data_IF_199419783844
#
_entry.id   IF_199419783844
#
_cell.length_a   1.000
_cell.length_b   1.000
_cell.length_c   1.000
_cell.angle_alpha   90.00
_cell.angle_beta   90.00
_cell.angle_gamma   90.00
#
_symmetry.space_group_name_H-M   'P 1'
#
loop_
_entity.id
_entity.type
_entity.pdbx_description
1 polymer ?
#
# COMPACT_ATOMS: atom_id res chain seq x y z
N UNK A 1 71.71 4.69 -34.34
CA UNK A 1 70.82 4.00 -35.48
C UNK A 1 69.15 5.11 -35.41
N UNK A 2 69.55 5.60 -36.48
CA UNK A 2 68.22 6.16 -37.48
C UNK A 2 67.28 6.59 -36.58
N UNK A 3 67.02 8.15 -37.06
CA UNK A 3 65.59 8.76 -36.80
C UNK A 3 64.77 8.35 -37.91
N UNK A 4 63.38 9.16 -38.17
CA UNK A 4 62.79 10.35 -37.48
C UNK A 4 61.12 10.05 -37.13
N UNK A 5 60.64 11.62 -36.49
CA UNK A 5 59.61 12.06 -37.44
C UNK A 5 58.19 11.90 -37.06
N UNK A 6 57.26 12.44 -37.00
CA UNK A 6 56.04 13.82 -37.23
C UNK A 6 54.58 12.38 -37.68
N UNK A 7 53.63 13.39 -36.96
CA UNK A 7 52.37 13.89 -37.63
C UNK A 7 51.04 13.19 -36.79
N UNK A 8 50.24 14.23 -36.10
CA UNK A 8 48.82 14.80 -35.69
C UNK A 8 48.24 13.57 -36.86
N UNK A 9 46.95 13.93 -35.99
CA UNK A 9 45.11 13.96 -36.62
C UNK A 9 44.41 13.00 -36.50
N UNK A 10 43.24 13.52 -35.52
CA UNK A 10 42.09 12.86 -35.52
C UNK A 10 41.47 11.93 -35.92
N UNK A 11 40.83 11.41 -34.99
CA UNK A 11 39.27 10.70 -35.41
C UNK A 11 38.87 9.71 -33.74
N UNK A 12 37.80 10.61 -33.35
CA UNK A 12 36.36 10.18 -33.01
C UNK A 12 36.44 8.60 -32.86
N UNK A 13 36.47 7.56 -31.26
CA UNK A 13 36.21 7.02 -30.62
C UNK A 13 34.62 6.91 -30.44
N UNK A 14 34.04 5.87 -31.48
CA UNK A 14 32.33 5.57 -31.31
C UNK A 14 32.47 4.88 -30.13
N UNK A 15 31.30 5.51 -29.38
CA UNK A 15 30.01 4.68 -28.10
C UNK A 15 29.88 3.73 -28.38
N UNK A 16 30.55 2.59 -28.15
CA UNK A 16 29.77 1.10 -28.35
C UNK A 16 28.98 1.21 -26.77
N UNK A 17 27.52 1.37 -27.35
CA UNK A 17 26.38 1.20 -26.46
C UNK A 17 26.53 -0.27 -26.01
N UNK A 18 27.11 -0.68 -24.78
CA UNK A 18 26.92 -2.04 -24.35
C UNK A 18 25.13 -2.12 -23.77
N UNK A 19 25.02 -3.18 -24.63
CA UNK A 19 23.13 -3.65 -24.62
C UNK A 19 23.29 -3.66 -22.63
N UNK A 20 22.06 -2.89 -22.65
CA UNK A 20 21.16 -2.81 -21.08
C UNK A 20 20.97 -4.15 -20.57
N UNK A 21 20.91 -4.50 -19.16
CA UNK A 21 20.69 -5.55 -18.55
C UNK A 21 19.24 -5.39 -18.28
N UNK A 22 18.61 -5.32 -19.56
CA UNK A 22 17.36 -5.50 -19.21
C UNK A 22 16.15 -6.41 -19.63
N UNK A 23 17.02 -8.04 -19.84
CA UNK A 23 16.44 -9.06 -20.00
C UNK A 23 16.21 -10.03 -19.12
N UNK A 24 17.13 -10.21 -18.33
CA UNK A 24 17.56 -11.12 -17.27
C UNK A 24 16.64 -11.19 -16.34
N UNK A 25 15.06 -10.53 -16.11
CA UNK A 25 14.11 -10.39 -15.17
C UNK A 25 12.59 -10.95 -16.19
N UNK A 26 12.44 -11.07 -17.24
CA UNK A 26 11.39 -11.93 -18.15
C UNK A 26 10.49 -13.30 -17.81
N UNK A 27 9.32 -13.30 -17.03
CA UNK A 27 9.15 -14.63 -16.92
C UNK A 27 8.77 -15.36 -18.24
N UNK A 28 9.60 -16.64 -18.23
CA UNK A 28 9.65 -17.46 -19.71
C UNK A 28 7.92 -17.22 -20.32
N UNK A 29 8.16 -17.40 -21.48
CA UNK A 29 6.12 -17.27 -22.05
C UNK A 29 5.81 -18.83 -21.59
N UNK A 30 6.50 -19.76 -21.40
CA UNK A 30 6.31 -21.57 -21.01
C UNK A 30 5.46 -21.58 -19.66
N UNK A 31 6.06 -20.49 -18.84
CA UNK A 31 5.87 -20.53 -17.24
C UNK A 31 4.41 -19.67 -17.30
N UNK A 32 4.37 -18.39 -17.93
CA UNK A 32 2.92 -17.38 -18.26
C UNK A 32 1.64 -18.60 -18.67
N UNK A 33 2.33 -19.68 -20.16
CA UNK A 33 0.92 -20.43 -20.10
C UNK A 33 0.83 -21.40 -19.16
N UNK A 34 1.48 -21.96 -18.36
CA UNK A 34 1.34 -23.07 -17.23
C UNK A 34 0.26 -22.21 -16.07
N UNK A 35 0.98 -20.99 -16.08
CA UNK A 35 -0.19 -20.23 -14.46
C UNK A 35 -1.19 -19.91 -15.32
N UNK A 36 -1.57 -19.74 -16.83
CA UNK A 36 -2.87 -19.74 -17.51
C UNK A 36 -3.58 -20.80 -17.46
N UNK A 37 -3.05 -22.04 -17.59
CA UNK A 37 -3.58 -23.77 -17.21
C UNK A 37 -4.22 -23.87 -15.97
N UNK A 38 -3.17 -23.30 -14.94
CA UNK A 38 -3.62 -23.58 -13.46
C UNK A 38 -5.14 -22.60 -13.39
N UNK A 39 -4.79 -21.51 -13.48
CA UNK A 39 -6.31 -20.88 -13.19
C UNK A 39 -7.39 -21.39 -14.31
N UNK A 40 -7.14 -21.52 -15.17
CA UNK A 40 -8.22 -22.31 -15.79
C UNK A 40 -9.07 -23.24 -15.14
N UNK A 41 -7.75 -24.19 -14.87
CA UNK A 41 -8.37 -25.36 -14.12
C UNK A 41 -9.16 -24.73 -13.17
N UNK A 42 -8.54 -24.10 -11.80
CA UNK A 42 -9.04 -23.85 -10.70
C UNK A 42 -10.12 -23.30 -10.91
N UNK A 43 -10.64 -22.85 -11.72
CA UNK A 43 -11.95 -22.05 -12.48
C UNK A 43 -12.89 -23.42 -12.06
N UNK A 44 -12.54 -24.23 -12.85
CA UNK A 44 -13.87 -25.46 -13.54
C UNK A 44 -13.67 -26.35 -12.20
N UNK A 45 -12.89 -26.16 -11.07
CA UNK A 45 -12.72 -27.37 -10.06
C UNK A 45 -14.05 -27.02 -9.39
N UNK A 46 -14.67 -27.99 -8.40
CA UNK A 46 -15.80 -27.86 -7.58
C UNK A 46 -14.59 -27.50 -6.03
N UNK A 47 -15.96 -26.94 -5.48
CA UNK A 47 -15.53 -25.78 -4.10
C UNK A 47 -14.82 -26.92 -2.90
N UNK A 48 -14.96 -28.41 -3.59
CA UNK A 48 -14.32 -29.38 -2.31
C UNK A 48 -13.47 -30.11 -2.59
N UNK A 49 -12.95 -29.78 -4.23
CA UNK A 49 -11.64 -30.10 -4.74
C UNK A 49 -10.76 -28.85 -4.58
N UNK A 50 -11.24 -27.62 -4.23
CA UNK A 50 -10.61 -26.30 -3.95
C UNK A 50 -9.97 -26.06 -2.66
N UNK A 51 -10.94 -26.85 -1.98
CA UNK A 51 -10.73 -27.12 -0.48
C UNK A 51 -9.75 -28.17 -0.37
N UNK A 52 -9.81 -29.19 -0.64
CA UNK A 52 -8.95 -30.58 -0.70
C UNK A 52 -7.28 -29.91 -1.14
N UNK A 53 -7.30 -28.97 -2.21
CA UNK A 53 -6.27 -28.63 -2.95
C UNK A 53 -5.31 -27.44 -2.02
N UNK A 54 -6.25 -27.01 -1.50
CA UNK A 54 -5.51 -25.96 -0.34
C UNK A 54 -4.90 -26.44 0.61
N UNK A 55 -6.06 -27.66 1.90
CA UNK A 55 -5.58 -28.53 2.43
C UNK A 55 -3.58 -28.77 1.95
N UNK A 56 -4.51 -29.94 0.94
CA UNK A 56 -3.00 -30.43 0.54
C UNK A 56 -1.62 -29.74 0.38
N UNK A 57 -1.83 -28.74 0.12
CA UNK A 57 -0.67 -27.15 -0.10
C UNK A 57 -0.13 -26.49 1.62
N UNK A 58 -1.61 -26.90 2.85
CA UNK A 58 -1.14 -26.48 4.09
C UNK A 58 -1.71 -25.11 4.29
N UNK A 59 -2.57 -25.05 3.00
CA UNK A 59 -3.20 -23.51 3.21
C UNK A 59 -4.77 -23.26 3.85
N UNK A 60 -4.75 -21.76 4.07
CA UNK A 60 -5.72 -21.49 5.12
C UNK A 60 -7.36 -21.70 3.81
N UNK A 61 -8.51 -22.29 4.53
CA UNK A 61 -9.60 -22.88 4.03
C UNK A 61 -10.59 -22.16 4.65
N UNK A 62 -10.91 -21.37 5.30
CA UNK A 62 -11.57 -20.30 5.31
C UNK A 62 -11.34 -19.19 4.20
N UNK A 63 -13.02 -18.46 4.27
CA UNK A 63 -13.26 -17.52 3.07
C UNK A 63 -14.65 -17.84 1.77
N UNK A 64 -15.16 -17.08 1.22
CA UNK A 64 -15.72 -16.92 0.61
C UNK A 64 -15.38 -18.30 -0.54
N UNK A 65 -16.03 -18.75 -1.66
CA UNK A 65 -15.63 -19.55 -2.80
C UNK A 65 -14.67 -19.07 -3.50
N UNK A 66 -14.96 -17.76 -3.68
CA UNK A 66 -13.97 -16.82 -4.54
C UNK A 66 -12.42 -16.48 -4.14
N UNK A 67 -12.30 -16.60 -2.90
CA UNK A 67 -11.29 -15.80 -2.25
C UNK A 67 -10.39 -17.36 -2.13
N UNK A 68 -10.92 -18.63 -1.87
CA UNK A 68 -10.44 -19.89 -1.59
C UNK A 68 -10.04 -19.94 -3.25
N UNK A 69 -10.80 -19.85 -4.52
CA UNK A 69 -10.46 -19.89 -5.94
C UNK A 69 -8.79 -19.22 -5.69
N UNK A 70 -8.87 -17.52 -5.65
CA UNK A 70 -7.63 -17.04 -5.94
C UNK A 70 -6.83 -16.95 -4.66
N UNK A 71 -6.90 -18.26 -3.96
CA UNK A 71 -5.78 -18.19 -2.86
C UNK A 71 -4.98 -19.35 -4.07
N UNK A 72 -5.85 -20.32 -4.20
CA UNK A 72 -5.45 -21.70 -4.89
C UNK A 72 -4.40 -21.38 -6.14
N UNK A 73 -4.75 -20.32 -6.78
CA UNK A 73 -4.45 -19.59 -8.09
C UNK A 73 -2.83 -18.94 -7.72
N UNK A 74 -2.85 -18.33 -7.11
CA UNK A 74 -1.75 -17.54 -6.09
C UNK A 74 -0.70 -18.65 -5.92
N UNK A 75 -1.17 -19.75 -5.67
CA UNK A 75 -0.35 -20.67 -4.95
C UNK A 75 0.40 -21.32 -6.19
N UNK A 76 -0.55 -21.75 -7.03
CA UNK A 76 0.05 -22.56 -8.22
C UNK A 76 1.22 -21.02 -8.86
N UNK A 77 0.90 -20.15 -8.70
CA UNK A 77 1.58 -18.73 -9.71
C UNK A 77 2.92 -18.81 -8.93
N UNK A 78 3.03 -19.33 -8.05
CA UNK A 78 4.10 -19.02 -6.69
C UNK A 78 5.25 -20.30 -6.54
N UNK A 79 3.78 -21.13 -6.78
CA UNK A 79 5.10 -22.66 -7.07
C UNK A 79 5.54 -22.68 -8.94
N UNK A 80 4.76 -22.41 -9.69
CA UNK A 80 5.27 -22.53 -10.89
C UNK A 80 6.54 -21.19 -11.46
N UNK A 81 6.67 -20.20 -10.52
CA UNK A 81 7.41 -18.99 -10.45
C UNK A 81 9.25 -19.79 -9.93
N UNK A 82 8.33 -20.00 -8.43
CA UNK A 82 9.72 -20.27 -7.92
C UNK A 82 10.40 -21.80 -8.35
N UNK A 83 9.89 -22.47 -9.52
CA UNK A 83 10.37 -23.57 -10.60
C UNK A 83 11.46 -22.80 -11.34
N UNK A 84 11.62 -21.99 -11.52
CA UNK A 84 12.27 -21.13 -12.52
C UNK A 84 13.27 -20.15 -11.85
N UNK A 85 13.44 -20.20 -10.83
CA UNK A 85 14.02 -18.81 -9.52
C UNK A 85 13.83 -17.66 -9.97
N UNK A 86 12.43 -17.62 -10.80
CA UNK A 86 12.27 -16.26 -10.71
C UNK A 86 10.80 -16.04 -9.83
N UNK A 87 11.53 -16.15 -8.23
CA UNK A 87 10.61 -15.49 -7.54
C UNK A 87 9.68 -14.28 -8.03
N UNK A 88 8.21 -13.91 -8.20
CA UNK A 88 7.50 -13.05 -8.00
C UNK A 88 8.45 -12.00 -7.11
N UNK A 89 9.19 -11.00 -7.10
CA UNK A 89 9.74 -10.54 -6.15
C UNK A 89 8.17 -9.52 -5.69
N UNK A 90 8.36 -10.58 -4.43
CA UNK A 90 7.21 -9.86 -3.44
C UNK A 90 7.14 -8.62 -2.97
N UNK A 91 6.96 -7.37 -3.67
CA UNK A 91 6.94 -5.94 -3.49
C UNK A 91 6.80 -5.79 -2.29
N UNK A 92 6.56 -6.34 -1.31
CA UNK A 92 6.59 -6.21 0.80
C UNK A 92 7.78 -5.79 0.87
N UNK A 93 7.52 -4.92 2.06
CA UNK A 93 8.45 -4.14 2.34
C UNK A 93 8.57 -5.02 3.85
N UNK A 94 9.92 -5.18 4.11
CA UNK A 94 9.98 -5.72 5.58
C UNK A 94 9.22 -5.77 6.28
N UNK A 95 8.31 -4.89 6.90
CA UNK A 95 7.73 -4.38 8.15
C UNK A 95 6.49 -3.25 7.68
N UNK A 96 5.49 -3.19 8.66
CA UNK A 96 4.13 -2.43 8.18
C UNK A 96 3.96 -2.01 9.62
N UNK A 97 3.71 -0.96 9.52
CA UNK A 97 3.44 -0.27 11.19
C UNK A 97 1.68 0.45 10.93
N UNK A 98 1.12 -0.18 11.04
CA UNK A 98 -0.10 -0.05 11.25
C UNK A 98 -0.68 0.87 12.29
N UNK A 99 -1.34 2.04 12.51
CA UNK A 99 -1.73 3.12 13.04
C UNK A 99 -3.45 3.21 12.79
N UNK A 100 -4.02 3.64 13.79
CA UNK A 100 -5.18 4.28 14.19
C UNK A 100 -6.04 4.81 14.95
N UNK A 101 -5.86 6.24 14.99
CA UNK A 101 -5.82 6.67 15.88
C UNK A 101 -7.26 7.13 16.43
N UNK A 102 -7.76 7.55 17.76
CA UNK A 102 -8.65 7.67 18.71
C UNK A 102 -8.18 8.81 18.91
N UNK A 103 -9.57 9.66 18.65
CA UNK A 103 -9.02 11.84 18.45
C UNK A 103 -10.46 12.00 19.22
N UNK A 104 -10.48 13.39 20.04
CA UNK A 104 -11.38 13.91 20.85
C UNK A 104 -12.89 13.91 19.06
N UNK A 105 -14.03 13.88 19.81
CA UNK A 105 -15.06 13.83 18.91
C UNK A 105 -16.25 14.52 19.34
N UNK A 106 -17.03 15.10 18.70
CA UNK A 106 -18.32 15.21 18.97
C UNK A 106 -19.29 14.26 18.24
N UNK A 107 -20.47 13.99 18.96
CA UNK A 107 -21.85 13.48 18.49
C UNK A 107 -22.14 13.84 17.08
N UNK A 108 -22.10 15.04 16.24
CA UNK A 108 -22.15 15.80 15.03
C UNK A 108 -20.89 16.00 14.64
N UNK A 109 -20.36 15.40 13.43
CA UNK A 109 -19.65 16.17 12.76
C UNK A 109 -19.32 17.42 12.87
N UNK A 110 -19.29 18.37 13.84
CA UNK A 110 -19.46 19.64 13.73
C UNK A 110 -18.46 20.15 12.56
N UNK A 111 -18.65 21.38 11.41
CA UNK A 111 -17.33 21.67 11.25
C UNK A 111 -16.40 22.70 11.48
N UNK A 112 -15.61 22.66 11.87
CA UNK A 112 -14.08 23.28 12.10
C UNK A 112 -13.59 22.68 13.85
N UNK A 113 -14.56 21.87 14.25
CA UNK A 113 -14.20 21.45 15.75
C UNK A 113 -12.52 20.70 15.48
N UNK A 114 -11.72 20.86 16.47
CA UNK A 114 -10.45 20.43 16.22
C UNK A 114 -10.23 19.44 17.31
N UNK A 115 -9.86 18.10 16.98
CA UNK A 115 -9.82 16.61 17.11
C UNK A 115 -8.90 16.94 17.26
N UNK A 116 -8.47 16.36 18.41
CA UNK A 116 -7.04 16.13 19.00
C UNK A 116 -6.96 14.67 19.08
N UNK A 117 -5.54 14.21 18.96
CA UNK A 117 -5.28 12.41 19.12
C UNK A 117 -4.93 12.16 20.91
N UNK A 118 -5.84 11.36 21.56
CA UNK A 118 -6.23 10.99 22.30
C UNK A 118 -5.91 9.15 22.71
N UNK A 119 -5.68 8.58 21.98
CA UNK A 119 -4.58 7.07 21.70
C UNK A 119 -4.05 7.32 20.54
N UNK A 120 -2.70 7.22 20.57
CA UNK A 120 -1.61 6.70 19.43
C UNK A 120 -1.17 5.38 19.84
N UNK A 121 -1.91 4.38 19.33
CA UNK A 121 -1.77 2.81 18.89
C UNK A 121 -1.15 2.66 17.92
N UNK A 122 0.20 1.48 17.94
CA UNK A 122 0.86 1.00 16.72
C UNK A 122 1.07 -0.33 16.76
N UNK A 123 0.33 -1.12 15.52
CA UNK A 123 1.04 -2.47 15.63
C UNK A 123 2.13 -2.62 14.23
N UNK A 124 3.42 -3.32 14.85
CA UNK A 124 4.36 -4.14 13.89
C UNK A 124 4.08 -5.63 13.16
N UNK A 125 3.82 -5.35 12.05
CA UNK A 125 4.00 -7.05 11.28
C UNK A 125 5.48 -6.90 10.74
N UNK A 126 5.70 -8.06 10.34
CA UNK A 126 6.91 -8.59 10.04
C UNK A 126 6.44 -9.11 8.51
N UNK A 127 6.90 -8.55 7.99
CA UNK A 127 5.72 -9.09 6.18
C UNK A 127 6.66 -10.63 5.70
N UNK A 128 7.90 -11.48 6.00
CA UNK A 128 8.74 -12.19 5.79
C UNK A 128 8.15 -13.39 6.98
N UNK A 129 7.80 -13.04 8.25
CA UNK A 129 7.17 -14.25 9.32
C UNK A 129 5.60 -14.34 8.90
N UNK A 130 5.11 -12.91 8.74
CA UNK A 130 3.53 -13.05 8.30
C UNK A 130 3.00 -13.46 9.71
N UNK A 131 3.40 -12.33 10.94
CA UNK A 131 2.94 -12.38 11.76
C UNK A 131 3.35 -10.66 12.64
N UNK A 132 2.85 -10.22 13.55
CA UNK A 132 2.33 -9.29 14.70
C UNK A 132 3.46 -9.83 15.33
N UNK A 133 4.68 -8.48 15.33
CA UNK A 133 6.10 -9.04 16.45
C UNK A 133 5.93 -7.74 17.35
N UNK A 134 5.32 -7.20 17.53
CA UNK A 134 5.04 -6.17 18.63
C UNK A 134 4.33 -5.12 18.74
N UNK A 135 3.85 -4.54 20.00
CA UNK A 135 2.34 -3.58 19.61
C UNK A 135 3.22 -2.12 20.76
N UNK A 136 2.30 -1.06 20.45
CA UNK A 136 2.56 0.18 20.73
C UNK A 136 1.16 0.63 21.16
N UNK A 137 1.40 1.33 22.58
CA UNK A 137 0.22 2.08 22.64
C UNK A 137 0.43 2.79 23.61
N UNK A 138 -0.55 4.43 23.59
CA UNK A 138 -0.60 5.47 24.50
C UNK A 138 -1.05 5.95 24.27
N UNK A 139 -1.63 6.87 25.59
CA UNK A 139 -2.87 8.23 25.55
C UNK A 139 -1.74 8.70 25.35
N UNK A 140 -3.06 9.92 24.72
CA UNK A 140 -2.20 11.40 24.76
C UNK A 140 -3.45 12.25 25.34
N UNK A 141 -2.62 13.25 26.27
CA UNK A 141 -3.68 14.41 27.31
C UNK A 141 -3.69 15.33 26.15
N UNK A 142 -5.17 15.29 25.73
CA UNK A 142 -5.66 16.69 24.73
C UNK A 142 -5.13 18.12 25.72
N UNK A 143 -4.74 19.07 24.77
CA UNK A 143 -4.86 20.60 25.39
C UNK A 143 -5.61 21.49 25.31
N UNK A 144 -6.60 21.40 23.66
CA UNK A 144 -7.71 22.26 23.34
C UNK A 144 -8.90 22.24 23.97
N UNK A 145 -9.24 20.76 23.69
CA UNK A 145 -10.33 20.35 24.14
C UNK A 145 -10.29 18.86 25.24
N UNK A 146 -9.44 19.43 26.62
CA UNK A 146 -9.01 18.70 27.62
C UNK A 146 -10.30 17.86 27.95
N UNK A 147 -11.82 18.55 28.30
CA UNK A 147 -12.41 17.42 28.63
C UNK A 147 -13.17 16.26 27.77
N UNK A 148 -13.24 15.21 27.51
CA UNK A 148 -13.87 14.36 26.42
C UNK A 148 -15.52 13.96 26.58
N UNK A 149 -16.18 14.40 25.90
CA UNK A 149 -17.65 14.35 25.77
C UNK A 149 -18.14 13.01 25.97
N UNK A 150 -19.22 12.95 26.53
CA UNK A 150 -19.87 11.74 26.89
C UNK A 150 -19.85 10.71 25.56
N UNK A 151 -20.69 11.22 24.31
CA UNK A 151 -20.07 10.51 23.18
C UNK A 151 -18.44 9.80 23.32
N UNK A 152 -17.58 10.64 22.66
CA UNK A 152 -16.25 10.51 22.86
C UNK A 152 -16.37 9.36 23.87
N UNK A 153 -16.67 9.19 24.98
CA UNK A 153 -15.75 8.17 25.72
C UNK A 153 -16.69 6.97 25.55
N UNK A 154 -17.86 6.83 25.37
CA UNK A 154 -18.79 5.65 25.24
C UNK A 154 -18.45 5.14 23.85
N UNK A 155 -18.12 6.14 22.51
CA UNK A 155 -17.20 5.77 21.09
C UNK A 155 -16.00 4.65 21.34
N UNK A 156 -15.15 5.44 22.20
CA UNK A 156 -13.81 5.15 21.72
C UNK A 156 -13.68 3.95 23.64
N UNK A 157 -14.32 4.13 24.23
CA UNK A 157 -14.30 3.14 25.81
C UNK A 157 -13.03 4.02 26.51
N UNK A 158 -12.46 5.44 26.20
CA UNK A 158 -11.46 6.35 26.93
C UNK A 158 -12.17 7.32 27.86
N UNK A 159 -11.59 6.92 28.97
CA UNK A 159 -11.83 7.45 30.07
C UNK A 159 -11.48 8.83 30.53
N UNK A 160 -11.96 9.74 30.97
CA UNK A 160 -11.32 10.91 31.25
C UNK A 160 -10.04 10.70 32.15
N UNK A 161 -9.93 10.19 33.31
CA UNK A 161 -9.27 9.72 33.91
C UNK A 161 -7.57 9.19 33.39
N UNK A 162 -7.92 8.34 32.18
CA UNK A 162 -6.94 7.62 31.35
C UNK A 162 -6.34 9.32 30.48
N UNK A 163 -6.97 10.07 30.11
CA UNK A 163 -6.28 11.50 28.81
C UNK A 163 -6.11 12.49 30.42
N UNK A 164 -6.62 12.10 31.59
CA UNK A 164 -5.93 13.23 32.64
C UNK A 164 -4.54 12.90 33.04
N UNK A 165 -4.00 11.56 33.17
CA UNK A 165 -3.00 10.91 33.72
C UNK A 165 -2.37 9.86 32.61
N UNK A 166 -2.34 10.89 30.64
CA UNK A 166 -1.88 10.72 29.66
C UNK A 166 -0.52 11.52 29.91
N UNK A 167 0.38 11.57 28.78
CA UNK A 167 0.83 12.47 28.30
C UNK A 167 0.83 12.85 27.09
N UNK A 168 1.14 14.40 27.07
CA UNK A 168 0.87 15.46 26.23
C UNK A 168 1.85 14.46 24.57
N UNK A 169 0.59 14.86 23.40
CA UNK A 169 1.39 14.17 22.24
C UNK A 169 2.78 14.69 21.84
N UNK A 170 3.39 15.95 22.07
CA UNK A 170 4.45 16.02 21.95
C UNK A 170 5.50 15.04 22.72
N UNK A 171 4.98 14.73 23.85
CA UNK A 171 6.36 13.34 24.40
C UNK A 171 5.72 11.99 24.05
N UNK A 172 4.42 11.67 23.46
CA UNK A 172 4.36 10.37 23.24
C UNK A 172 4.76 10.17 21.70
N UNK A 173 4.66 11.15 21.06
CA UNK A 173 5.70 11.29 19.67
C UNK A 173 6.91 10.42 19.93
N UNK A 174 7.81 11.33 20.72
CA UNK A 174 8.99 10.67 20.96
C UNK A 174 9.39 9.59 21.41
N UNK A 175 8.23 9.00 22.23
CA UNK A 175 8.06 7.44 22.80
C UNK A 175 7.81 6.77 21.68
N UNK A 176 7.11 6.89 20.79
CA UNK A 176 6.48 6.26 19.19
C UNK A 176 8.07 6.01 18.41
N UNK A 177 8.67 7.16 18.32
CA UNK A 177 9.56 7.29 17.86
C UNK A 177 10.80 6.11 18.05
N UNK A 178 11.19 6.07 19.60
CA UNK A 178 11.67 5.55 20.04
C UNK A 178 11.59 4.09 19.90
N UNK A 179 10.19 4.04 19.88
CA UNK A 179 10.02 2.74 19.58
C UNK A 179 10.08 1.98 18.03
N UNK A 180 9.97 2.79 17.25
CA UNK A 180 10.31 2.57 15.85
C UNK A 180 12.01 2.47 16.08
N UNK A 181 12.97 2.82 16.78
CA UNK A 181 14.16 3.02 16.60
C UNK A 181 14.99 1.23 17.43
N UNK A 182 13.92 1.15 18.15
CA UNK A 182 14.51 -0.17 19.41
C UNK A 182 14.08 -1.36 17.68
N UNK A 183 13.36 -1.26 16.67
CA UNK A 183 12.81 -1.92 16.01
C UNK A 183 13.96 -1.66 15.00
N UNK A 184 14.92 -1.03 14.78
CA UNK A 184 15.58 -0.09 13.88
C UNK A 184 14.80 0.20 12.50
N UNK A 185 13.49 0.48 13.01
CA UNK A 185 12.56 0.41 11.57
C UNK A 185 13.13 2.17 10.96
N UNK A 186 13.37 2.15 9.51
CA UNK A 186 13.97 3.33 8.86
C UNK A 186 15.42 3.59 8.59
N UNK A 187 16.29 3.15 9.29
CA UNK A 187 17.60 2.73 9.74
C UNK A 187 17.92 1.49 8.86
N UNK A 188 18.19 0.47 9.39
CA UNK A 188 18.24 -0.70 8.96
C UNK A 188 17.50 -1.64 8.07
N UNK A 189 15.75 -1.43 8.27
CA UNK A 189 14.67 -1.80 7.91
C UNK A 189 14.14 -1.02 7.11
N UNK A 190 13.54 -0.83 5.89
CA UNK A 190 12.17 -0.15 5.43
C UNK A 190 11.17 -0.67 5.99
N UNK A 191 10.41 0.17 5.96
CA UNK A 191 9.19 0.11 6.23
C UNK A 191 7.72 1.38 5.90
N UNK A 192 6.36 0.84 5.76
CA UNK A 192 5.62 1.60 5.84
C UNK A 192 4.23 1.76 6.86
N UNK A 193 3.89 2.85 6.72
CA UNK A 193 2.60 3.05 7.90
C UNK A 193 1.40 2.31 7.03
N UNK A 194 0.37 1.99 7.94
CA UNK A 194 -0.83 1.20 7.18
C UNK A 194 -1.95 2.00 8.07
N UNK A 195 -3.23 2.56 7.30
CA UNK A 195 -4.50 2.90 7.74
C UNK A 195 -5.16 2.18 7.33
N UNK A 196 -6.84 2.38 8.17
CA UNK A 196 -7.93 1.88 7.95
C UNK A 196 -8.68 2.96 7.18
N UNK A 197 -8.02 3.98 6.02
CA UNK A 197 -8.49 4.74 5.37
C UNK A 197 -7.44 6.57 5.55
N UNK A 198 -7.71 7.43 4.76
CA UNK A 198 -6.78 8.30 4.78
C UNK A 198 -6.67 9.39 5.49
N UNK A 199 -7.55 9.27 6.92
CA UNK A 199 -7.91 9.90 7.54
C UNK A 199 -6.60 10.17 8.70
N UNK A 200 -5.91 8.92 9.69
CA UNK A 200 -5.10 9.07 10.53
C UNK A 200 -3.78 9.95 9.79
N UNK A 201 -3.29 9.94 9.20
CA UNK A 201 -2.36 10.92 8.40
C UNK A 201 -2.48 12.34 8.07
N UNK A 202 -3.82 11.97 7.84
CA UNK A 202 -4.10 13.53 6.67
C UNK A 202 -4.73 14.40 7.46
N UNK A 203 -5.59 13.79 8.27
CA UNK A 203 -6.48 14.59 9.33
C UNK A 203 -5.86 14.80 10.66
N UNK A 204 -5.52 13.52 11.33
CA UNK A 204 -5.54 13.66 13.06
C UNK A 204 -3.85 14.04 13.40
N UNK A 205 -2.96 12.94 12.69
CA UNK A 205 -1.88 13.35 12.84
C UNK A 205 -1.25 14.95 12.21
N UNK A 206 -1.56 14.96 11.00
CA UNK A 206 -1.54 16.44 10.65
C UNK A 206 -2.17 17.38 11.43
N UNK A 207 -3.68 17.84 11.42
CA UNK A 207 -3.62 18.91 12.50
C UNK A 207 -3.16 18.30 13.77
N UNK A 208 -2.53 17.70 14.65
CA UNK A 208 -2.08 17.40 15.97
C UNK A 208 -0.78 18.23 15.61
N UNK A 209 0.13 17.67 14.24
CA UNK A 209 1.52 18.63 14.41
C UNK A 209 1.06 19.89 13.75
N UNK A 210 0.19 20.67 13.14
CA UNK A 210 0.30 21.67 13.45
C UNK A 210 -0.15 22.37 14.81
N UNK A 211 -1.09 22.22 15.15
CA UNK A 211 -1.89 22.81 16.30
C UNK A 211 -0.56 22.96 17.20
N UNK A 212 0.51 21.91 17.42
CA UNK A 212 1.65 22.02 18.58
C UNK A 212 2.44 22.66 17.81
N UNK A 213 2.55 22.81 17.01
CA UNK A 213 3.92 23.28 15.72
C UNK A 213 4.89 22.49 15.87
N UNK A 214 4.53 21.29 15.86
CA UNK A 214 5.47 20.03 15.66
C UNK A 214 5.51 19.99 13.86
N UNK A 215 6.82 19.51 13.42
CA UNK A 215 7.68 19.14 12.24
C UNK A 215 6.70 17.59 11.76
N UNK A 216 6.32 17.75 10.69
CA UNK A 216 5.50 16.15 10.44
C UNK A 216 6.42 15.97 9.82
N UNK A 217 6.48 14.02 11.20
CA UNK A 217 7.23 12.88 10.68
C UNK A 217 7.20 12.70 9.06
N UNK A 218 8.65 12.39 8.82
CA UNK A 218 8.69 11.59 7.63
C UNK A 218 8.02 11.12 7.28
N UNK A 219 7.74 9.48 8.35
CA UNK A 219 7.20 8.55 8.39
C UNK A 219 5.83 8.18 8.29
N UNK A 220 4.84 9.53 8.62
CA UNK A 220 3.34 9.83 8.00
C UNK A 220 3.42 10.40 6.40
N UNK A 221 4.29 10.84 6.05
CA UNK A 221 4.51 11.50 4.62
C UNK A 221 3.56 10.47 3.36
N UNK A 222 3.74 9.25 3.56
CA UNK A 222 3.18 7.95 2.59
C UNK A 222 2.92 6.76 3.31
N UNK A 223 1.93 6.26 2.92
CA UNK A 223 1.01 5.21 3.79
C UNK A 223 0.35 4.29 2.80
N UNK A 224 0.23 3.11 3.61
CA UNK A 224 -0.73 2.32 2.21
C UNK A 224 -1.95 2.46 3.28
N UNK A 225 -3.49 2.78 2.73
CA UNK A 225 -4.19 3.42 3.15
C UNK A 225 -4.99 1.49 2.24
N UNK A 226 -5.48 0.82 3.74
CA UNK A 226 -5.84 -0.73 3.53
C UNK A 226 -7.07 -0.44 2.45
N UNK A 227 -8.07 0.01 2.68
CA UNK A 227 -9.41 -0.01 2.26
C UNK A 227 -9.04 -0.02 0.57
N UNK A 228 -8.18 0.85 -0.03
CA UNK A 228 -7.72 1.11 -1.37
C UNK A 228 -7.27 0.12 -1.77
N UNK A 229 -5.74 -0.55 -1.08
CA UNK A 229 -5.38 -1.89 -0.99
C UNK A 229 -6.13 -3.11 -1.48
N UNK A 230 -7.06 -3.49 -0.50
CA UNK A 230 -8.21 -4.01 -0.30
C UNK A 230 -8.92 -4.30 -1.54
N UNK A 231 -9.87 -2.75 -1.64
CA UNK A 231 -10.77 -2.71 -3.00
C UNK A 231 -10.24 -3.40 -4.50
N UNK A 232 -8.79 -2.79 -4.10
CA UNK A 232 -8.05 -3.13 -6.10
C UNK A 232 -7.60 -4.67 -6.12
N UNK A 233 -7.03 -4.96 -4.99
CA UNK A 233 -7.39 -6.58 -4.72
C UNK A 233 -8.20 -7.36 -4.83
N UNK A 234 -9.29 -7.65 -4.17
CA UNK A 234 -10.35 -8.31 -4.27
C UNK A 234 -11.54 -7.55 -4.81
N UNK A 235 -11.22 -6.71 -5.85
CA UNK A 235 -12.51 -6.43 -6.84
C UNK A 235 -13.31 -6.06 -6.06
N UNK A 236 -13.88 -5.33 -4.69
CA UNK A 236 -14.67 -5.09 -3.98
C UNK A 236 -15.38 -3.31 -3.94
N UNK A 237 -16.14 -3.16 -3.50
CA UNK A 237 -16.24 -2.20 -2.89
C UNK A 237 -15.53 -1.34 -2.05
N UNK A 238 -15.35 0.03 -1.44
CA UNK A 238 -14.97 0.32 -0.42
C UNK A 238 -15.57 0.14 0.31
N UNK A 239 -14.72 -0.61 1.30
CA UNK A 239 -15.38 -1.43 2.86
C UNK A 239 -14.87 -0.79 3.78
N UNK A 240 -15.72 -0.33 5.33
CA UNK A 240 -14.99 0.04 6.19
C UNK A 240 -14.30 -1.44 6.99
N UNK A 241 -13.46 -1.25 8.04
CA UNK A 241 -13.12 -2.33 8.58
C UNK A 241 -13.63 -3.54 8.98
N UNK A 242 -14.68 -3.49 9.82
CA UNK A 242 -15.98 -4.70 9.62
C UNK A 242 -16.54 -5.51 8.59
N UNK A 243 -16.26 -4.60 7.77
CA UNK A 243 -17.25 -5.27 5.89
C UNK A 243 -15.88 -6.22 5.81
N UNK A 244 -14.66 -5.74 5.67
CA UNK A 244 -13.35 -6.19 4.97
C UNK A 244 -12.98 -7.20 5.93
N UNK A 245 -13.43 -7.25 7.31
CA UNK A 245 -13.49 -8.85 8.25
C UNK A 245 -14.37 -9.68 7.48
N UNK A 246 -15.81 -9.11 7.43
CA UNK A 246 -16.33 -9.88 7.12
C UNK A 246 -16.67 -10.52 5.98
N UNK A 247 -16.37 -9.86 5.14
CA UNK A 247 -15.66 -10.58 3.59
C UNK A 247 -14.72 -11.51 3.35
N UNK A 248 -13.69 -11.19 4.69
CA UNK A 248 -12.53 -12.30 4.37
C UNK A 248 -13.12 -13.97 5.43
N UNK A 249 -14.35 -13.60 5.77
CA UNK A 249 -15.23 -14.46 7.17
C UNK A 249 -14.31 -14.46 8.38
N UNK A 250 -13.77 -13.24 8.72
CA UNK A 250 -12.77 -12.93 9.98
C UNK A 250 -14.06 -12.06 10.97
N UNK A 251 -13.81 -12.50 12.07
CA UNK A 251 -14.60 -12.21 13.83
C UNK A 251 -13.76 -11.00 13.60
N UNK A 252 -13.94 -9.59 14.02
CA UNK A 252 -13.36 -8.75 15.03
C UNK A 252 -13.11 -9.38 16.50
N UNK A 253 -11.73 -8.55 16.87
CA UNK A 253 -11.18 -9.06 18.16
C UNK A 253 -10.84 -8.35 18.89
N UNK A 254 -11.37 -7.98 19.92
CA UNK A 254 -11.42 -6.65 21.18
C UNK A 254 -12.69 -5.87 20.96
N UNK A 255 -12.18 -4.56 21.65
CA UNK A 255 -13.37 -3.77 21.32
C UNK A 255 -13.65 -2.84 20.34
N UNK A 256 -14.34 -2.62 19.30
CA UNK A 256 -14.76 -1.85 18.05
C UNK A 256 -14.42 0.15 19.10
N UNK A 257 -13.32 0.47 18.00
CA UNK A 257 -13.32 1.96 18.31
C UNK A 257 -12.30 2.00 19.62
N UNK A 258 -11.55 0.90 20.32
CA UNK A 258 -10.43 0.87 20.92
C UNK A 258 -9.05 1.11 19.69
N UNK A 259 -8.32 2.02 19.98
CA UNK A 259 -7.38 2.10 18.66
C UNK A 259 -6.39 0.77 18.43
N UNK A 260 -5.84 0.65 19.65
CA UNK A 260 -5.29 -0.80 19.38
C UNK A 260 -5.65 -2.17 19.06
N UNK A 261 -7.02 -2.09 19.30
CA UNK A 261 -7.83 -3.10 18.77
C UNK A 261 -8.05 -3.40 17.20
N UNK A 262 -8.40 -2.25 17.44
CA UNK A 262 -8.78 -1.77 15.36
C UNK A 262 -7.36 -2.00 15.23
N UNK A 263 -6.44 -1.34 14.97
CA UNK A 263 -4.91 -1.72 14.53
C UNK A 263 -4.62 -3.34 13.97
N UNK A 264 -4.95 -3.98 15.66
CA UNK A 264 -4.48 -5.35 15.38
C UNK A 264 -5.86 -6.19 14.20
N UNK A 265 -6.73 -5.95 13.98
CA UNK A 265 -7.38 -5.97 12.97
C UNK A 265 -7.22 -6.14 11.68
N UNK A 266 -7.26 -4.70 11.60
CA UNK A 266 -6.39 -3.93 10.55
C UNK A 266 -4.88 -5.04 9.92
N UNK A 267 -4.61 -5.39 10.93
CA UNK A 267 -3.09 -5.83 10.80
C UNK A 267 -3.31 -7.55 10.63
N UNK A 268 -4.08 -7.86 10.97
CA UNK A 268 -5.07 -9.67 10.57
C UNK A 268 -5.42 -9.31 9.26
N UNK A 269 -6.09 -8.24 8.68
CA UNK A 269 -6.59 -8.38 7.48
C UNK A 269 -5.24 -7.89 6.39
N UNK A 270 -4.40 -7.13 6.53
CA UNK A 270 -3.05 -6.60 6.01
C UNK A 270 -2.01 -8.33 5.69
N UNK A 271 -2.40 -9.02 6.79
CA UNK A 271 -1.56 -10.60 6.65
C UNK A 271 -2.49 -11.31 6.16
N UNK A 272 -3.89 -11.40 6.02
CA UNK A 272 -4.46 -12.12 5.41
C UNK A 272 -4.54 -11.84 3.69
N UNK A 273 -4.10 -10.42 3.29
CA UNK A 273 -3.80 -9.88 2.15
C UNK A 273 -2.55 -10.60 1.37
N UNK A 274 -1.76 -10.23 2.09
CA UNK A 274 -0.26 -10.46 1.88
C UNK A 274 -0.23 -12.04 1.89
N UNK A 275 -1.22 -13.17 3.08
CA UNK A 275 -0.58 -14.76 2.29
C UNK A 275 -1.55 -14.96 1.15
N UNK A 276 -2.86 -13.88 1.01
CA UNK A 276 -3.69 -14.16 -0.56
C UNK A 276 -3.18 -13.91 -1.73
N UNK A 277 -1.37 -13.04 -1.54
CA UNK A 277 -0.82 -13.22 -2.80
C UNK A 277 -0.72 -11.14 -3.10
N UNK A 278 -1.67 -10.47 -2.32
CA UNK A 278 -1.35 -8.97 -2.42
C UNK A 278 -0.33 -8.27 -2.33
N UNK A 279 0.22 -7.75 -3.25
CA UNK A 279 1.06 -6.39 -3.08
C UNK A 279 0.66 -5.48 -2.80
N UNK A 280 1.74 -5.26 -1.48
CA UNK A 280 1.30 -4.11 -0.20
C UNK A 280 1.86 -2.80 -0.64
N UNK A 281 1.89 -1.78 -1.31
CA UNK A 281 2.93 -0.55 -1.50
C UNK A 281 2.11 0.83 -0.81
N UNK A 282 3.15 1.60 -0.60
CA UNK A 282 2.13 3.11 -0.06
C UNK A 282 1.32 3.42 -1.43
N UNK A 283 0.09 3.87 -1.18
CA UNK A 283 -0.88 4.04 -1.92
C UNK A 283 -1.27 5.58 -2.13
N UNK A 284 -0.57 6.36 -0.80
CA UNK A 284 -1.69 7.58 -0.51
C UNK A 284 0.04 8.00 0.17
N UNK A 285 0.16 9.45 -0.18
CA UNK A 285 0.66 10.32 0.52
C UNK A 285 0.44 11.76 0.50
N UNK A 286 0.69 12.84 1.36
CA UNK A 286 0.72 13.58 1.79
C UNK A 286 1.63 14.56 0.79
N UNK A 287 1.51 15.47 0.24
CA UNK A 287 2.55 16.55 -0.14
C UNK A 287 2.42 18.28 -0.44
N UNK A 288 3.80 18.69 -0.07
CA UNK A 288 3.89 20.04 -0.01
C UNK A 288 2.53 20.70 -0.96
N UNK A 289 1.80 21.32 -1.21
CA UNK A 289 0.91 22.52 -2.10
C UNK A 289 2.94 23.15 -2.62
N UNK A 290 2.59 23.75 -4.05
CA UNK A 290 3.65 24.26 -4.71
C UNK A 290 2.83 25.52 -4.85
N UNK A 291 3.77 26.29 -4.11
CA UNK A 291 3.72 27.95 -4.40
C UNK A 291 3.18 27.62 -5.55
N UNK A 292 2.19 28.24 -6.05
CA UNK A 292 1.64 29.14 -7.45
C UNK A 292 2.49 30.04 -7.15
N UNK A 293 4.08 30.04 -7.91
CA UNK A 293 4.48 31.53 -8.74
C UNK A 293 3.30 32.10 -9.38
N UNK A 294 2.68 32.76 -9.83
CA UNK A 294 2.25 33.73 -10.07
C UNK A 294 3.29 34.36 -10.74
N UNK A 295 3.21 34.21 -12.21
CA UNK A 295 4.16 34.99 -12.98
C UNK A 295 3.30 35.94 -13.26
N UNK A 296 2.95 37.22 -12.53
CA UNK A 296 2.04 38.50 -12.58
C UNK A 296 2.68 39.00 -13.98
N UNK A 297 1.94 39.16 -14.77
CA UNK A 297 2.36 39.67 -16.31
C UNK A 297 2.14 41.16 -15.52
N UNK A 298 3.08 42.07 -16.26
CA UNK A 298 3.44 43.18 -15.55
C UNK A 298 2.28 44.47 -15.13
N UNK A 299 2.25 44.92 -13.97
CA UNK A 299 1.76 46.23 -13.91
C UNK A 299 2.08 47.15 -12.83
N UNK A 300 2.97 48.10 -13.13
CA UNK A 300 3.29 49.12 -12.18
C UNK A 300 2.59 49.59 -11.27
N UNK A 301 2.93 49.77 -9.86
CA UNK A 301 2.48 50.86 -9.10
C UNK A 301 2.90 50.91 -7.98
N UNK A 302 3.96 51.79 -7.51
CA UNK A 302 5.01 51.94 -6.29
C UNK A 302 3.88 52.26 -4.72
N UNK A 303 4.47 51.29 -3.87
CA UNK A 303 4.34 52.16 -2.64
C UNK A 303 5.69 51.43 -1.66
N UNK A 304 5.88 52.59 -0.95
CA UNK A 304 7.32 52.56 0.66
C UNK A 304 7.22 51.21 1.06
N UNK A 305 8.59 50.62 1.68
CA UNK A 305 8.93 49.80 2.62
C UNK A 305 8.84 51.04 4.12
N UNK A 306 8.73 50.67 5.20
CA UNK A 306 10.28 50.57 6.28
C UNK A 306 10.37 48.56 6.54
N UNK A 307 11.82 48.72 7.29
CA UNK A 307 12.75 47.59 7.26
C UNK A 307 11.96 47.33 9.04
N UNK A 308 12.44 46.23 9.28
CA UNK A 308 13.43 45.87 10.25
C UNK A 308 13.00 44.05 10.70
N UNK A 309 13.38 42.80 11.00
CA UNK A 309 13.27 41.95 11.93
C UNK A 309 13.95 40.55 11.13
N UNK A 310 15.28 40.02 11.93
CA UNK A 310 15.26 38.66 11.43
C UNK A 310 14.21 37.54 11.95
N UNK A 311 13.92 36.71 10.63
CA UNK A 311 13.07 35.97 11.09
C UNK A 311 13.17 34.34 10.40
N UNK A 312 13.60 33.59 11.49
CA UNK A 312 13.82 32.03 11.71
C UNK A 312 13.40 31.42 9.93
N UNK A 313 13.57 30.68 9.54
CA UNK A 313 13.23 29.99 8.09
C UNK A 313 12.92 28.38 8.71
N UNK A 314 12.13 28.76 9.82
CA UNK A 314 11.54 27.41 10.30
C UNK A 314 10.28 27.38 10.44
N UNK A 315 9.86 28.59 10.84
CA UNK A 315 8.51 28.69 11.09
C UNK A 315 7.37 28.62 9.81
N UNK A 316 7.50 28.43 8.33
CA UNK A 316 6.88 28.41 7.71
C UNK A 316 6.65 26.83 7.05
N UNK A 317 7.17 25.80 7.32
CA UNK A 317 7.00 24.40 7.03
C UNK A 317 5.90 23.96 7.62
N UNK A 318 5.06 24.35 7.88
CA UNK A 318 3.74 23.46 7.99
C UNK A 318 2.57 24.15 6.97
N UNK A 319 2.35 25.17 6.21
CA UNK A 319 0.89 25.86 5.95
C UNK A 319 0.87 25.14 5.00
N UNK A 320 1.66 24.39 4.09
CA UNK A 320 1.39 24.23 2.70
C UNK A 320 1.53 22.48 2.25
N UNK A 321 0.82 21.80 3.11
CA UNK A 321 0.26 20.51 2.83
C UNK A 321 -0.32 20.00 1.61
N UNK A 322 -1.14 19.27 0.66
CA UNK A 322 -2.06 18.61 0.51
C UNK A 322 -1.83 17.89 -0.06
N UNK A 323 -3.27 16.52 0.37
CA UNK A 323 -3.10 14.78 -0.34
C UNK A 323 -2.90 15.05 -1.87
N UNK A 324 -2.71 14.28 -2.22
CA UNK A 324 -2.22 13.77 -3.26
C UNK A 324 -2.80 12.43 -3.67
N UNK A 325 -3.83 11.54 -4.14
CA UNK A 325 -3.54 10.08 -4.16
C UNK A 325 -2.99 10.12 -5.87
N UNK A 326 -1.73 10.02 -5.69
CA UNK A 326 -1.21 9.06 -6.69
C UNK A 326 -1.60 7.82 -7.13
N UNK A 327 -2.77 7.84 -7.80
CA UNK A 327 -2.55 6.53 -8.81
C UNK A 327 -2.38 7.22 -10.19
N UNK A 328 -0.75 7.19 -10.43
CA UNK A 328 -0.61 7.20 -11.99
C UNK A 328 -0.32 5.51 -12.00
N UNK A 329 -1.19 5.27 -12.82
CA UNK A 329 -1.39 3.78 -13.61
C UNK A 329 0.05 3.61 -13.92
N UNK A 330 0.81 2.97 -12.96
CA UNK A 330 1.77 1.63 -13.81
C UNK A 330 0.98 0.98 -14.05
N UNK A 331 0.30 1.31 -15.05
CA UNK A 331 -0.48 0.11 -16.40
C UNK A 331 0.85 -0.87 -16.28
N UNK A 332 1.21 -2.11 -15.88
CA UNK A 332 1.57 -3.50 -16.76
C UNK A 332 1.31 -3.21 -17.90
N UNK A 333 1.54 -2.35 -18.86
CA UNK A 333 1.25 -1.87 -19.89
C UNK A 333 1.77 -3.46 -20.93
N UNK A 334 3.02 -3.82 -20.20
CA UNK A 334 3.52 -5.10 -20.81
C UNK A 334 3.16 -6.77 -20.45
N UNK A 335 1.92 -6.51 -19.79
CA UNK A 335 1.51 -8.09 -19.66
C UNK A 335 0.49 -8.54 -20.71
N UNK A 336 0.22 -9.05 -22.37
CA UNK A 336 -0.57 -8.93 -22.98
C UNK A 336 -1.70 -8.61 -22.74
N UNK A 337 -2.99 -8.06 -22.96
CA UNK A 337 -4.13 -7.63 -22.30
C UNK A 337 -4.61 -8.99 -22.29
N UNK A 338 -4.81 -9.62 -21.43
CA UNK A 338 -5.76 -11.07 -21.06
C UNK A 338 -6.77 -11.40 -21.62
N UNK A 339 -7.61 -10.09 -22.21
CA UNK A 339 -8.59 -10.37 -22.89
C UNK A 339 -8.11 -10.66 -24.39
N UNK A 340 -7.65 -9.94 -25.04
CA UNK A 340 -6.45 -9.57 -26.44
C UNK A 340 -5.94 -11.32 -26.21
N UNK A 341 -5.25 -11.58 -25.74
CA UNK A 341 -4.81 -13.13 -25.81
C UNK A 341 -5.70 -14.13 -26.10
N UNK A 342 -6.52 -14.46 -25.05
CA UNK A 342 -7.89 -15.47 -24.52
C UNK A 342 -8.74 -14.88 -26.13
N UNK A 343 -8.72 -13.74 -26.80
CA UNK A 343 -9.70 -13.89 -27.92
C UNK A 343 -8.89 -14.14 -29.08
N UNK A 344 -7.63 -13.98 -29.35
CA UNK A 344 -6.44 -14.92 -30.19
C UNK A 344 -6.72 -16.14 -30.44
N UNK A 345 -6.23 -16.48 -29.30
CA UNK A 345 -6.20 -17.73 -28.96
C UNK A 345 -7.66 -18.35 -29.05
N UNK A 346 -8.64 -18.13 -29.03
CA UNK A 346 -10.13 -18.52 -29.29
C UNK A 346 -10.19 -18.24 -30.54
N UNK A 347 -10.11 -17.92 -31.52
CA UNK A 347 -9.74 -17.59 -32.94
C UNK A 347 -9.03 -18.38 -33.71
N UNK A 348 -7.69 -19.07 -32.90
CA UNK A 348 -6.49 -19.84 -33.01
C UNK A 348 -7.47 -21.51 -33.34
N UNK A 349 -7.93 -21.62 -31.79
CA UNK A 349 -8.41 -22.98 -31.97
C UNK A 349 -9.99 -23.03 -32.89
N UNK A 350 -10.88 -22.40 -32.64
CA UNK A 350 -11.98 -22.47 -33.94
C UNK A 350 -11.41 -22.00 -35.40
N UNK A 351 -10.43 -21.63 -35.44
CA UNK A 351 -9.55 -21.99 -37.08
C UNK A 351 -9.15 -23.19 -37.16
N UNK A 352 -8.46 -23.90 -36.20
CA UNK A 352 -7.64 -25.64 -36.26
C UNK A 352 -9.09 -25.75 -36.29
N UNK A 353 -10.08 -25.87 -35.64
CA UNK A 353 -11.06 -26.96 -35.63
C UNK A 353 -12.08 -26.94 -36.51
N UNK A 354 -12.24 -25.84 -37.28
CA UNK A 354 -12.70 -25.73 -38.84
C UNK A 354 -11.74 -26.20 -40.00
N UNK A 355 -10.82 -26.29 -39.63
CA UNK A 355 -9.99 -26.98 -40.83
C UNK A 355 -9.59 -28.28 -40.52
N UNK A 356 -9.81 -29.23 -38.86
CA UNK A 356 -9.76 -30.40 -39.09
C UNK A 356 -11.47 -31.16 -39.62
N UNK A 357 -12.10 -30.09 -39.29
CA UNK A 357 -13.54 -30.61 -39.94
C UNK A 357 -13.63 -30.57 -41.10
N UNK A 358 -12.99 -29.58 -42.00
CA UNK A 358 -13.22 -30.10 -43.47
C UNK A 358 -12.26 -30.92 -44.05
N UNK A 359 -11.12 -31.03 -43.48
CA UNK A 359 -10.00 -32.34 -43.99
C UNK A 359 -10.91 -33.81 -43.60
N UNK A 360 -11.66 -33.77 -42.49
CA UNK A 360 -12.37 -35.12 -42.42
C UNK A 360 -13.71 -35.24 -43.43
N UNK A 361 -14.03 -33.69 -43.82
CA UNK A 361 -15.20 -33.99 -45.06
C UNK A 361 -15.00 -34.66 -46.53
N UNK A 362 -13.64 -34.12 -46.73
CA UNK A 362 -12.74 -34.54 -48.02
C UNK A 362 -12.13 -35.99 -47.45
N UNK A 363 -12.17 -36.78 -46.64
CA UNK A 363 -12.09 -37.99 -46.45
C UNK A 363 -12.84 -39.16 -46.62
N UNK A 364 -14.46 -38.38 -46.37
CA UNK A 364 -15.72 -39.13 -46.30
C UNK A 364 -16.22 -39.06 -47.72
N UNK A 365 -15.99 -38.06 -48.40
CA UNK A 365 -16.49 -37.81 -49.88
C UNK A 365 -15.22 -38.83 -50.82
N UNK A 366 -14.27 -39.41 -50.36
CA UNK A 366 -13.63 -39.83 -51.49
C UNK A 366 -13.09 -41.62 -50.65
N UNK A 367 -14.20 -41.93 -49.94
CA UNK A 367 -14.08 -43.43 -50.23
C UNK A 367 -15.92 -43.98 -50.05
#
# INVERSE_FOLDING_TARGET
MVVPAKMKNDSSINVQVGKSDEESNKVPEAVLIDIVRAYDKVDIMSLKDVIAKLKCFHLDTQGSENILRENLKTSYQKILLNGVDLSLSNDLLPYYVIIDFEATCLHSNTPGYRHEIIEFPAVLVNSRKQEIVDCFQMYCKPQINPILTEFCTELTGITQEQVDSAETFDKVIVHFQKWLSKHQLGSKHKFCVVTDGPFDMSRFLYSQCHYLSLPFPKWGTKWVNIRKAFCKFYKSESLGLSNMLEYLEMNFKGRLHCGLDDAKNIARILLRMIYDGACILPNERITRAKEHQNKAKGGNKSFTQPKTGEQDETKEETKNLRVEAHCKPVYYDNMPNFKRVKKERLIAEAKLARKILRNTKDMTEKS
#
